data_IF_553843790829
#
_entry.id   IF_553843790829
#
_cell.length_a   1.000
_cell.length_b   1.000
_cell.length_c   1.000
_cell.angle_alpha   90.00
_cell.angle_beta   90.00
_cell.angle_gamma   90.00
#
_symmetry.space_group_name_H-M   'P 1'
#
loop_
_entity.id
_entity.type
_entity.pdbx_description
1 polymer ?
#
# COMPACT_ATOMS: atom_id res chain seq x y z
N UNK A 1 47.33 10.01 -88.29
CA UNK A 1 46.08 10.20 -88.74
C UNK A 1 45.29 8.87 -87.59
N UNK A 2 45.94 7.90 -87.81
CA UNK A 2 45.69 6.40 -87.59
C UNK A 2 45.51 6.37 -86.02
N UNK A 3 46.40 6.94 -85.54
CA UNK A 3 46.60 7.03 -83.85
C UNK A 3 45.00 7.70 -83.28
N UNK A 4 44.86 8.85 -84.13
CA UNK A 4 43.27 9.21 -83.41
C UNK A 4 42.01 8.72 -83.90
N UNK A 5 41.87 7.66 -84.58
CA UNK A 5 40.72 7.18 -85.32
C UNK A 5 40.80 5.51 -84.42
N UNK A 6 42.42 4.99 -83.68
CA UNK A 6 41.97 4.17 -82.71
C UNK A 6 40.81 4.12 -81.35
N UNK A 7 42.10 5.79 -80.66
CA UNK A 7 41.52 6.49 -79.95
C UNK A 7 39.76 6.57 -79.51
N UNK A 8 39.31 7.19 -80.74
CA UNK A 8 37.86 7.26 -80.60
C UNK A 8 37.20 5.42 -80.93
N UNK A 9 38.07 4.87 -81.80
CA UNK A 9 37.12 3.98 -81.03
C UNK A 9 36.85 2.93 -80.22
N UNK A 10 38.03 3.07 -79.71
CA UNK A 10 38.09 2.15 -78.59
C UNK A 10 37.72 3.07 -77.13
N UNK A 11 37.46 4.39 -77.25
CA UNK A 11 36.28 5.44 -76.20
C UNK A 11 35.01 4.83 -75.99
N UNK A 12 34.44 4.96 -77.29
CA UNK A 12 33.68 4.69 -77.67
C UNK A 12 32.57 3.84 -77.28
N UNK A 13 33.50 2.61 -77.50
CA UNK A 13 33.23 1.25 -77.74
C UNK A 13 33.29 0.71 -75.86
N UNK A 14 33.89 1.27 -75.38
CA UNK A 14 34.30 1.75 -74.03
C UNK A 14 32.67 1.54 -72.84
N UNK A 15 32.58 2.97 -73.50
CA UNK A 15 31.48 3.75 -72.37
C UNK A 15 29.96 3.02 -73.21
N UNK A 16 30.11 2.66 -74.27
CA UNK A 16 28.80 1.51 -74.80
C UNK A 16 28.05 0.08 -73.54
N UNK A 17 29.61 0.02 -73.59
CA UNK A 17 29.93 -1.60 -72.85
C UNK A 17 30.06 -0.96 -71.08
N UNK A 18 30.04 0.35 -70.50
CA UNK A 18 30.02 0.88 -69.64
C UNK A 18 28.67 1.05 -69.04
N UNK A 19 28.16 1.82 -69.66
CA UNK A 19 26.56 1.85 -69.55
C UNK A 19 25.39 0.71 -69.60
N UNK A 20 25.94 -0.51 -71.02
CA UNK A 20 25.52 -1.89 -71.05
C UNK A 20 25.08 -2.38 -69.49
N UNK A 21 26.42 -2.20 -69.05
CA UNK A 21 26.64 -3.26 -67.64
C UNK A 21 26.52 -2.53 -66.64
N UNK A 22 25.99 -0.82 -66.23
CA UNK A 22 25.18 -0.07 -65.34
C UNK A 22 24.11 -0.58 -66.20
N UNK A 23 23.17 -0.81 -67.19
CA UNK A 23 21.82 -0.47 -67.23
C UNK A 23 21.20 -2.10 -67.04
N UNK A 24 22.27 -3.15 -67.13
CA UNK A 24 21.97 -4.82 -66.76
C UNK A 24 21.91 -5.15 -65.40
N UNK A 25 22.78 -4.12 -65.02
CA UNK A 25 23.07 -4.05 -62.72
C UNK A 25 21.74 -3.27 -62.34
N UNK A 26 21.29 -2.01 -62.86
CA UNK A 26 20.09 -1.77 -63.13
C UNK A 26 18.86 -2.69 -63.19
N UNK A 27 18.82 -3.13 -64.07
CA UNK A 27 17.63 -4.00 -64.51
C UNK A 27 17.50 -5.38 -64.02
N UNK A 28 18.83 -5.85 -63.69
CA UNK A 28 19.05 -7.05 -62.65
C UNK A 28 18.10 -6.63 -61.16
N UNK A 29 18.90 -5.79 -60.73
CA UNK A 29 18.45 -4.99 -58.95
C UNK A 29 16.72 -4.74 -59.26
N UNK A 30 16.67 -4.22 -60.22
CA UNK A 30 14.90 -3.86 -60.15
C UNK A 30 14.09 -5.50 -60.24
N UNK A 31 14.95 -6.12 -61.42
CA UNK A 31 13.61 -7.23 -61.22
C UNK A 31 13.97 -8.06 -59.91
N UNK A 32 15.02 -8.45 -59.23
CA UNK A 32 15.20 -8.99 -57.55
C UNK A 32 14.40 -8.16 -57.10
N UNK A 33 14.26 -6.98 -57.03
CA UNK A 33 13.30 -5.88 -56.20
C UNK A 33 12.03 -6.17 -56.27
N UNK A 34 11.53 -5.94 -57.45
CA UNK A 34 10.13 -6.57 -58.02
C UNK A 34 9.80 -7.85 -57.28
N UNK A 35 10.09 -8.89 -58.05
CA UNK A 35 10.03 -10.44 -57.55
C UNK A 35 10.58 -10.71 -56.04
N UNK A 36 11.37 -10.40 -55.38
CA UNK A 36 11.61 -10.89 -54.05
C UNK A 36 10.99 -10.28 -52.87
N UNK A 37 11.41 -8.74 -53.24
CA UNK A 37 11.20 -7.50 -52.25
C UNK A 37 9.68 -6.79 -52.27
N UNK A 38 8.87 -6.49 -53.32
CA UNK A 38 7.61 -6.06 -53.42
C UNK A 38 6.80 -6.98 -52.49
N UNK A 39 6.23 -8.34 -53.06
CA UNK A 39 5.71 -8.56 -52.69
C UNK A 39 5.53 -8.49 -51.16
N UNK A 40 6.85 -9.04 -50.63
CA UNK A 40 7.05 -9.08 -48.82
C UNK A 40 6.16 -7.56 -48.21
N UNK A 41 6.97 -6.79 -49.07
CA UNK A 41 6.68 -4.78 -48.49
C UNK A 41 5.24 -4.84 -48.80
N UNK A 42 4.10 -5.54 -49.63
CA UNK A 42 2.82 -4.98 -49.93
C UNK A 42 1.99 -6.15 -48.79
N UNK A 43 2.49 -7.56 -48.38
CA UNK A 43 2.32 -8.50 -47.00
C UNK A 43 1.88 -7.93 -45.94
N UNK A 44 3.28 -6.96 -45.72
CA UNK A 44 3.94 -6.13 -44.85
C UNK A 44 3.02 -5.08 -43.85
N UNK A 45 2.75 -4.46 -45.56
CA UNK A 45 1.57 -3.29 -45.21
C UNK A 45 0.44 -3.03 -45.25
N UNK A 46 -0.42 -4.66 -46.10
CA UNK A 46 -1.65 -5.46 -45.67
C UNK A 46 -1.49 -5.67 -44.50
N UNK A 47 -1.06 -6.56 -43.75
CA UNK A 47 -1.11 -6.69 -42.25
C UNK A 47 -0.66 -5.41 -41.26
N UNK A 48 0.01 -4.55 -41.56
CA UNK A 48 0.09 -3.25 -40.75
C UNK A 48 -1.45 -2.25 -41.26
N UNK A 49 -1.86 -2.84 -42.44
CA UNK A 49 -3.39 -1.46 -42.39
C UNK A 49 -4.44 -2.49 -41.93
N UNK A 50 -4.52 -3.76 -41.52
CA UNK A 50 -5.71 -4.60 -41.38
C UNK A 50 -5.36 -4.72 -39.60
N UNK A 51 -4.19 -4.30 -38.92
CA UNK A 51 -4.29 -4.57 -37.77
C UNK A 51 -4.48 -3.45 -37.57
N UNK A 52 -4.36 -1.99 -38.14
CA UNK A 52 -4.74 -0.45 -37.66
C UNK A 52 -6.30 -0.27 -37.65
N UNK A 53 -6.61 -0.97 -38.47
CA UNK A 53 -7.96 -1.49 -38.46
C UNK A 53 -8.60 -2.19 -37.89
N UNK A 54 -8.35 -3.19 -36.85
CA UNK A 54 -8.68 -3.41 -35.85
C UNK A 54 -8.41 -3.28 -34.61
N UNK A 55 -7.24 -2.65 -34.45
CA UNK A 55 -6.83 -1.63 -33.33
C UNK A 55 -8.20 -0.37 -33.07
N UNK A 56 -8.66 0.26 -34.36
CA UNK A 56 -9.30 1.29 -34.45
C UNK A 56 -10.69 1.00 -33.76
N UNK A 57 -11.40 -0.31 -34.53
CA UNK A 57 -12.98 -1.10 -34.41
C UNK A 57 -12.89 -1.81 -32.95
N UNK A 58 -11.74 -1.98 -32.35
CA UNK A 58 -11.61 -2.30 -30.57
C UNK A 58 -11.71 -1.33 -29.77
N UNK A 59 -10.63 -0.24 -30.03
CA UNK A 59 -11.45 0.87 -29.27
C UNK A 59 -12.17 1.37 -29.90
N UNK A 60 -12.83 1.63 -30.30
CA UNK A 60 -14.17 2.27 -30.78
C UNK A 60 -15.24 1.17 -30.28
N UNK A 61 -15.48 0.24 -30.53
CA UNK A 61 -16.18 -0.73 -29.21
C UNK A 61 -15.87 -0.16 -27.61
N UNK A 62 -15.09 -0.27 -27.11
CA UNK A 62 -14.42 0.06 -25.53
C UNK A 62 -15.24 1.49 -25.63
N UNK A 63 -15.30 2.55 -26.21
CA UNK A 63 -16.20 3.50 -26.18
C UNK A 63 -17.75 3.63 -26.21
N UNK A 64 -17.77 2.95 -27.18
CA UNK A 64 -19.37 2.53 -27.23
C UNK A 64 -20.31 1.55 -26.28
N UNK A 65 -19.22 0.74 -25.66
CA UNK A 65 -19.69 -0.41 -24.52
C UNK A 65 -19.71 0.71 -23.14
N UNK A 66 -18.82 1.77 -23.07
CA UNK A 66 -19.20 2.68 -21.64
C UNK A 66 -20.03 3.77 -21.87
N UNK A 67 -20.41 3.72 -23.42
CA UNK A 67 -21.48 4.68 -23.33
C UNK A 67 -22.92 4.27 -23.08
N UNK A 68 -23.22 2.80 -23.08
CA UNK A 68 -24.20 2.16 -22.57
C UNK A 68 -24.70 1.94 -21.39
N UNK A 69 -23.80 2.52 -20.28
CA UNK A 69 -24.77 2.85 -19.13
C UNK A 69 -24.08 4.22 -18.59
N UNK A 70 -25.19 4.73 -18.56
CA UNK A 70 -25.68 5.88 -18.48
C UNK A 70 -24.70 6.93 -17.28
N UNK A 71 -23.75 7.15 -17.91
CA UNK A 71 -22.38 7.34 -16.62
C UNK A 71 -22.82 9.08 -16.53
N UNK A 72 -22.09 9.45 -15.61
CA UNK A 72 -21.76 10.95 -15.76
C UNK A 72 -21.30 11.65 -16.67
N UNK A 73 -21.53 13.08 -17.23
CA UNK A 73 -20.87 13.49 -17.74
C UNK A 73 -19.20 13.47 -18.63
N UNK A 74 -18.63 13.66 -16.99
CA UNK A 74 -17.07 13.40 -16.65
C UNK A 74 -16.23 12.19 -17.09
N UNK A 75 -17.36 11.27 -16.68
CA UNK A 75 -17.33 10.12 -17.01
C UNK A 75 -16.66 9.43 -18.53
N UNK A 76 -17.57 9.88 -19.21
CA UNK A 76 -17.80 9.41 -20.65
C UNK A 76 -16.71 10.63 -21.18
N UNK A 77 -16.07 11.86 -20.73
CA UNK A 77 -14.91 12.35 -21.36
C UNK A 77 -13.80 12.09 -21.40
N UNK A 78 -13.32 11.08 -20.07
CA UNK A 78 -12.01 10.51 -19.68
C UNK A 78 -12.22 9.27 -20.34
N UNK A 79 -12.94 8.25 -20.36
CA UNK A 79 -13.28 7.44 -21.13
C UNK A 79 -12.80 7.60 -22.82
N UNK A 80 -13.41 8.64 -23.62
CA UNK A 80 -12.81 8.72 -25.13
C UNK A 80 -11.54 9.40 -25.22
N UNK A 81 -10.94 10.16 -23.94
CA UNK A 81 -9.67 10.74 -23.73
C UNK A 81 -8.65 9.30 -23.54
N UNK A 82 -8.64 8.50 -22.95
CA UNK A 82 -8.27 7.19 -22.60
C UNK A 82 -8.17 6.14 -23.63
N UNK A 83 -9.63 6.33 -24.97
CA UNK A 83 -9.16 5.32 -25.62
C UNK A 83 -8.63 6.12 -27.21
N UNK A 84 -8.79 7.37 -26.92
CA UNK A 84 -7.76 8.04 -28.26
C UNK A 84 -6.43 7.57 -27.65
N UNK A 85 -5.87 8.22 -26.62
CA UNK A 85 -4.27 7.94 -25.94
C UNK A 85 -4.60 6.57 -26.55
N UNK A 86 -4.73 5.12 -26.17
CA UNK A 86 -4.44 3.84 -26.52
C UNK A 86 -4.80 3.85 -27.99
N UNK A 87 -5.20 4.26 -28.70
CA UNK A 87 -5.51 4.16 -30.34
C UNK A 87 -4.00 4.85 -30.67
N UNK A 88 -3.99 5.53 -30.55
CA UNK A 88 -3.28 6.48 -31.50
C UNK A 88 -1.29 5.82 -30.81
N UNK A 89 -1.02 5.90 -29.31
CA UNK A 89 0.10 4.49 -29.04
C UNK A 89 -0.02 3.68 -29.90
N UNK A 90 -1.03 3.21 -29.90
CA UNK A 90 -0.86 1.44 -30.13
C UNK A 90 -0.37 1.56 -31.74
N UNK A 91 -1.09 2.68 -32.71
CA UNK A 91 -0.68 2.67 -33.99
C UNK A 91 0.38 3.72 -34.07
N UNK A 92 1.06 3.98 -33.10
CA UNK A 92 2.48 4.85 -33.31
C UNK A 92 3.36 3.19 -33.06
N UNK A 93 3.08 2.40 -32.43
CA UNK A 93 3.86 1.16 -32.18
C UNK A 93 3.66 0.37 -33.48
N UNK A 94 2.45 0.28 -33.92
CA UNK A 94 2.44 -0.91 -34.92
C UNK A 94 2.98 -0.16 -36.53
N UNK A 95 3.33 1.21 -36.76
CA UNK A 95 3.75 2.00 -37.57
C UNK A 95 5.06 1.95 -37.30
N UNK A 96 5.84 2.15 -36.53
CA UNK A 96 7.40 2.49 -35.90
C UNK A 96 7.63 0.66 -36.26
N UNK A 97 7.49 -0.42 -35.87
CA UNK A 97 7.53 -1.90 -36.48
C UNK A 97 7.36 -2.08 -37.74
N UNK A 98 6.56 -1.95 -38.37
CA UNK A 98 6.08 -1.54 -39.62
C UNK A 98 7.24 -1.01 -40.31
N UNK A 99 7.40 -0.02 -40.33
CA UNK A 99 8.26 0.59 -40.30
C UNK A 99 9.91 -0.08 -40.54
N UNK A 100 10.73 -0.91 -39.32
CA UNK A 100 11.62 -1.33 -39.37
C UNK A 100 11.42 -2.38 -40.09
N UNK A 101 10.61 -3.13 -39.99
CA UNK A 101 9.93 -4.78 -41.09
C UNK A 101 10.40 -4.11 -42.20
N UNK A 102 9.94 -2.72 -42.64
CA UNK A 102 10.19 -2.23 -44.16
C UNK A 102 11.94 -1.83 -44.41
N UNK A 103 12.65 -1.17 -43.19
CA UNK A 103 13.63 -1.44 -43.35
C UNK A 103 14.93 -2.37 -43.42
N UNK A 104 14.05 -3.52 -43.04
CA UNK A 104 14.84 -5.08 -42.99
C UNK A 104 14.85 -5.63 -44.35
N UNK A 105 13.89 -5.37 -45.22
CA UNK A 105 13.45 -5.94 -46.71
C UNK A 105 14.44 -5.44 -47.33
N UNK A 106 14.30 -3.80 -46.81
CA UNK A 106 15.49 -3.02 -48.14
C UNK A 106 16.85 -3.40 -47.60
N UNK A 107 17.16 -4.63 -46.91
CA UNK A 107 18.67 -4.71 -46.37
C UNK A 107 19.49 -3.90 -45.47
N UNK A 108 18.88 -2.43 -44.88
CA UNK A 108 19.29 -1.62 -43.94
C UNK A 108 19.96 -2.86 -42.59
N UNK A 109 21.18 -2.73 -42.11
CA UNK A 109 21.72 -3.24 -40.52
C UNK A 109 20.59 -2.69 -39.73
N UNK A 110 19.72 -3.03 -38.74
CA UNK A 110 19.27 -2.53 -37.78
C UNK A 110 19.79 -2.96 -36.49
N UNK A 111 20.76 -3.30 -36.74
CA UNK A 111 21.56 -3.70 -35.00
C UNK A 111 21.84 -2.55 -34.34
N UNK A 112 22.25 -1.68 -34.39
CA UNK A 112 22.13 -0.53 -33.35
C UNK A 112 20.81 0.66 -33.13
N UNK A 113 19.71 0.49 -34.36
CA UNK A 113 18.50 0.47 -34.38
C UNK A 113 17.50 -0.19 -32.90
N UNK A 114 17.51 -1.24 -33.27
CA UNK A 114 17.43 -2.48 -31.88
C UNK A 114 18.10 -2.40 -30.75
N UNK A 115 19.34 -2.12 -30.74
CA UNK A 115 19.91 -2.23 -29.41
C UNK A 115 19.57 -0.93 -28.51
N UNK A 116 19.79 -0.04 -29.41
CA UNK A 116 18.85 1.75 -28.35
C UNK A 116 17.46 1.25 -28.67
N UNK A 117 16.72 0.88 -29.47
CA UNK A 117 15.06 0.56 -28.66
C UNK A 117 15.20 -0.80 -27.93
N UNK A 118 16.08 -1.18 -27.57
CA UNK A 118 16.05 -2.21 -26.46
C UNK A 118 16.27 -1.30 -25.16
N UNK A 119 17.04 -0.46 -24.89
CA UNK A 119 17.79 0.14 -24.06
C UNK A 119 16.54 0.82 -23.54
N UNK A 120 16.01 1.82 -24.20
CA UNK A 120 14.38 2.35 -23.89
C UNK A 120 13.51 1.62 -23.86
N UNK A 121 13.05 0.23 -24.32
CA UNK A 121 12.28 -0.67 -23.92
C UNK A 121 12.45 -0.55 -22.15
N UNK A 122 13.70 -0.86 -21.99
CA UNK A 122 14.19 -1.45 -20.31
C UNK A 122 13.41 -0.28 -19.71
N UNK A 123 13.55 1.08 -20.05
CA UNK A 123 13.54 2.31 -19.43
C UNK A 123 12.31 2.07 -18.86
N UNK A 124 11.43 2.32 -20.23
CA UNK A 124 9.71 2.14 -19.88
C UNK A 124 9.47 0.75 -19.17
N UNK A 125 9.65 0.07 -19.38
CA UNK A 125 9.53 -1.57 -18.43
C UNK A 125 9.79 -0.79 -17.36
N UNK A 126 10.63 -0.21 -16.52
CA UNK A 126 11.16 -0.12 -14.90
C UNK A 126 10.03 1.24 -14.96
N UNK A 127 9.73 1.85 -15.63
CA UNK A 127 8.85 2.68 -15.12
C UNK A 127 7.09 2.80 -14.76
N UNK A 128 6.96 1.74 -16.16
CA UNK A 128 5.98 0.63 -16.07
C UNK A 128 5.70 -0.61 -14.59
N UNK A 129 6.78 -0.89 -14.07
CA UNK A 129 6.82 -2.36 -13.16
C UNK A 129 5.71 -1.82 -11.93
N UNK A 130 5.40 -0.48 -11.35
CA UNK A 130 4.63 -0.54 -10.41
C UNK A 130 3.06 -1.27 -10.66
N UNK A 131 2.47 -0.42 -11.48
CA UNK A 131 1.21 -0.74 -12.59
C UNK A 131 1.19 -2.64 -12.62
N UNK A 132 2.43 -2.96 -13.74
CA UNK A 132 2.48 -4.16 -13.31
C UNK A 132 2.68 -5.19 -11.95
N UNK A 133 3.79 -4.68 -11.14
CA UNK A 133 2.75 -5.22 -9.87
C UNK A 133 1.32 -4.96 -8.89
N UNK A 134 1.00 -3.85 -8.96
CA UNK A 134 -0.66 -3.78 -8.48
C UNK A 134 -1.36 -4.88 -9.23
N UNK A 135 -1.20 -4.89 -10.95
CA UNK A 135 -2.18 -5.59 -11.44
C UNK A 135 -1.84 -7.20 -10.91
N UNK A 136 -0.86 -8.10 -10.57
CA UNK A 136 0.06 -8.85 -10.27
C UNK A 136 -0.70 -9.54 -9.07
N UNK A 137 -0.14 -8.07 -8.11
CA UNK A 137 -0.63 -8.56 -6.43
C UNK A 137 -2.69 -8.84 -6.20
N UNK A 138 -3.25 -7.57 -7.25
CA UNK A 138 -4.49 -7.54 -7.29
C UNK A 138 -5.23 -9.09 -8.03
N UNK A 139 -4.67 -9.66 -8.73
CA UNK A 139 -4.64 -11.18 -9.11
C UNK A 139 -4.82 -11.79 -8.33
N UNK A 140 -3.39 -11.98 -7.42
CA UNK A 140 -3.07 -12.86 -6.52
C UNK A 140 -3.76 -12.51 -4.89
N UNK A 141 -4.62 -11.53 -4.67
CA UNK A 141 -5.29 -11.74 -3.65
C UNK A 141 -6.58 -12.12 -3.63
N UNK A 142 -7.39 -11.94 -5.18
CA UNK A 142 -8.73 -12.64 -5.84
C UNK A 142 -8.66 -14.38 -5.78
N UNK A 143 -7.28 -14.62 -6.36
CA UNK A 143 -7.33 -15.80 -6.53
C UNK A 143 -6.91 -16.68 -5.55
N UNK A 144 -6.16 -15.97 -4.35
CA UNK A 144 -6.07 -16.48 -3.36
C UNK A 144 -6.97 -16.49 -1.99
N UNK A 145 -8.24 -15.41 -2.16
CA UNK A 145 -8.94 -15.12 -1.45
C UNK A 145 -8.37 -14.78 -0.17
N UNK A 146 -7.64 -13.71 0.29
CA UNK A 146 -6.70 -12.95 1.04
C UNK A 146 -7.88 -12.51 1.90
N UNK A 147 -8.60 -11.36 1.21
CA UNK A 147 -9.99 -10.63 1.88
C UNK A 147 -11.09 -10.52 0.73
N UNK A 148 -12.16 -10.56 1.10
CA UNK A 148 -13.22 -9.50 0.20
C UNK A 148 -13.77 -8.62 0.34
N UNK A 149 -14.81 -8.21 -0.36
CA UNK A 149 -15.43 -6.84 -0.36
C UNK A 149 -16.82 -6.76 0.96
N UNK A 150 -16.18 -6.44 2.00
CA UNK A 150 -17.04 -6.16 3.13
C UNK A 150 -16.29 -6.53 4.75
N UNK A 151 -15.19 -7.31 4.05
CA UNK A 151 -14.08 -7.96 5.33
C UNK A 151 -13.77 -6.51 5.93
N UNK A 152 -13.17 -6.73 7.04
CA UNK A 152 -12.39 -5.73 7.94
C UNK A 152 -10.71 -5.91 8.33
N UNK A 153 -9.63 -5.67 7.68
CA UNK A 153 -8.53 -6.00 7.46
C UNK A 153 -7.90 -4.56 7.58
N UNK A 154 -6.54 -5.30 8.15
CA UNK A 154 -5.16 -4.81 8.17
C UNK A 154 -4.44 -4.36 7.27
N UNK A 155 -4.16 -3.70 6.27
CA UNK A 155 -3.52 -3.46 5.51
C UNK A 155 -2.06 -2.76 5.61
N UNK A 156 -1.07 -3.25 5.81
CA UNK A 156 0.51 -2.45 6.78
C UNK A 156 0.33 -2.11 7.57
N UNK A 157 -0.38 -0.50 7.83
CA UNK A 157 -0.63 0.15 8.65
C UNK A 157 -1.86 0.85 8.76
N UNK A 158 -2.70 -0.01 8.14
CA UNK A 158 -4.55 1.06 7.27
C UNK A 158 -5.51 -0.39 8.28
N UNK A 159 -6.10 0.42 8.89
CA UNK A 159 -7.41 -0.65 9.18
C UNK A 159 -8.35 -0.26 8.63
N UNK A 160 -9.19 -0.92 8.16
CA UNK A 160 -10.64 -0.66 7.74
C UNK A 160 -11.59 -1.76 7.32
N UNK A 161 -12.81 -1.05 6.82
CA UNK A 161 -13.42 -2.05 6.12
C UNK A 161 -13.34 -2.20 4.50
N UNK A 162 -13.16 -2.81 3.88
CA UNK A 162 -13.51 -2.59 2.40
C UNK A 162 -14.84 -2.73 1.74
N UNK A 163 -14.17 -1.09 1.22
CA UNK A 163 -15.04 -1.07 0.00
C UNK A 163 -15.25 -1.58 -1.13
N UNK A 164 -14.46 -1.47 -1.82
CA UNK A 164 -14.20 -1.79 -2.98
C UNK A 164 -13.11 -2.59 -3.78
N UNK A 165 -12.39 -2.68 -4.54
CA UNK A 165 -11.33 -3.94 -5.06
C UNK A 165 -11.41 -3.97 -6.53
N UNK A 166 -10.42 -3.64 -6.86
CA UNK A 166 -10.06 -3.75 -8.69
C UNK A 166 -8.95 -4.46 -8.53
N UNK A 167 -8.08 -4.45 -10.11
CA UNK A 167 -7.01 -5.25 -10.55
C UNK A 167 -5.55 -4.39 -10.15
N UNK A 168 -6.09 -2.84 -9.99
CA UNK A 168 -4.43 -2.27 -9.64
C UNK A 168 -4.27 -1.40 -7.69
N UNK A 169 -6.13 -1.21 -7.40
CA UNK A 169 -6.09 -0.68 -5.81
C UNK A 169 -7.28 -1.04 -5.43
N UNK A 170 -7.25 -1.35 -3.70
CA UNK A 170 -8.27 -1.41 -2.83
C UNK A 170 -8.59 -0.75 -1.87
N UNK A 171 -10.02 -0.21 -2.04
CA UNK A 171 -10.20 0.74 -1.05
C UNK A 171 -11.02 0.64 -0.03
N UNK A 172 -10.17 1.19 1.16
CA UNK A 172 -10.82 0.92 2.81
C UNK A 172 -11.55 1.49 3.62
N UNK A 173 -12.14 1.67 3.95
CA UNK A 173 -13.02 2.80 4.63
C UNK A 173 -12.49 2.64 6.28
N UNK A 174 -12.30 3.30 7.14
CA UNK A 174 -11.57 3.27 8.31
C UNK A 174 -13.32 3.38 9.60
N UNK A 175 -13.24 3.24 10.54
CA UNK A 175 -13.76 3.61 11.62
C UNK A 175 -14.33 4.90 11.49
N UNK A 176 -13.31 6.05 11.39
CA UNK A 176 -13.54 7.41 11.47
C UNK A 176 -13.99 7.91 10.28
N UNK A 177 -14.47 6.93 9.11
CA UNK A 177 -15.16 7.00 7.93
C UNK A 177 -13.68 8.04 6.33
N UNK A 178 -13.13 7.75 6.96
CA UNK A 178 -11.90 8.35 5.65
C UNK A 178 -11.42 6.80 5.31
N UNK A 179 -11.88 7.38 3.48
CA UNK A 179 -11.81 6.42 2.70
C UNK A 179 -10.07 6.24 2.07
N UNK A 180 -9.35 5.16 2.16
CA UNK A 180 -7.56 4.96 1.72
C UNK A 180 -7.80 3.88 0.71
N UNK A 181 -7.08 4.46 -0.58
CA UNK A 181 -7.02 4.37 -1.60
C UNK A 181 -6.16 3.56 -1.72
N UNK A 182 -5.55 2.48 -1.93
CA UNK A 182 -3.86 1.94 -1.32
C UNK A 182 -3.75 0.62 -3.28
N UNK A 183 -2.76 1.37 -3.67
CA UNK A 183 -2.25 0.41 -4.73
C UNK A 183 -1.80 -0.98 -3.89
N UNK A 184 -2.28 -2.14 -5.03
CA UNK A 184 -2.46 -3.45 -4.66
C UNK A 184 -0.84 -3.82 -4.53
N UNK A 185 0.47 -3.34 -5.15
CA UNK A 185 1.61 -3.33 -4.62
C UNK A 185 2.37 -2.68 -3.80
N UNK A 186 1.35 -2.11 -3.49
CA UNK A 186 1.54 -1.66 -1.73
C UNK A 186 1.35 -2.28 -0.51
N UNK A 187 0.43 -3.39 -0.96
CA UNK A 187 -0.15 -4.55 0.20
C UNK A 187 1.08 -5.73 0.38
N UNK A 188 1.68 -5.31 1.36
CA UNK A 188 2.71 -6.24 1.54
C UNK A 188 2.37 -7.47 2.63
N UNK A 189 1.62 -6.89 3.37
CA UNK A 189 0.90 -8.06 4.83
C UNK A 189 -0.50 -7.74 4.89
N UNK A 190 -1.49 -8.38 5.24
CA UNK A 190 -3.03 -8.51 5.08
C UNK A 190 -3.24 -9.41 6.43
N UNK A 191 -3.96 -8.76 7.20
CA UNK A 191 -4.29 -9.59 8.44
C UNK A 191 -5.92 -9.01 8.07
N UNK A 192 -6.39 -10.20 8.25
CA UNK A 192 -8.41 -10.35 7.84
C UNK A 192 -8.71 -10.71 9.08
N UNK A 193 -9.59 -9.03 9.54
CA UNK A 193 -9.91 -9.58 11.11
C UNK A 193 -11.20 -9.83 11.21
N UNK A 194 -11.66 -10.08 9.81
CA UNK A 194 -13.22 -10.67 9.56
C UNK A 194 -13.16 -12.40 9.50
N UNK A 195 -12.14 -13.15 9.19
CA UNK A 195 -12.11 -14.31 8.72
C UNK A 195 -12.18 -15.24 10.16
N UNK A 196 -12.92 -16.18 9.95
CA UNK A 196 -13.42 -17.30 11.48
C UNK A 196 -13.34 -17.24 12.22
N UNK A 197 -13.01 -16.03 13.41
CA UNK A 197 -12.67 -15.41 14.73
C UNK A 197 -12.12 -14.64 15.29
N UNK A 198 -12.61 -13.96 15.94
CA UNK A 198 -11.68 -12.97 17.02
C UNK A 198 -11.18 -13.81 18.49
N UNK A 199 -10.45 -12.94 18.81
CA UNK A 199 -10.11 -13.18 20.26
C UNK A 199 -9.71 -12.13 20.72
N UNK A 200 -9.92 -11.43 21.77
CA UNK A 200 -9.83 -10.20 22.72
C UNK A 200 -9.34 -10.77 24.29
N UNK A 201 -8.68 -10.44 24.60
CA UNK A 201 -7.96 -9.84 25.76
C UNK A 201 -8.28 -8.79 26.55
N UNK A 202 -8.87 -8.70 27.86
CA UNK A 202 -9.45 -7.77 28.43
C UNK A 202 -8.52 -7.44 29.73
N UNK A 203 -7.69 -6.87 30.23
CA UNK A 203 -7.06 -6.93 30.77
C UNK A 203 -7.27 -6.01 32.59
N UNK A 204 -7.97 -6.91 32.97
CA UNK A 204 -8.37 -6.27 34.58
C UNK A 204 -7.48 -6.12 35.86
N UNK A 205 -7.03 -4.44 36.12
CA UNK A 205 -6.25 -4.38 37.14
C UNK A 205 -6.85 -4.13 38.48
N UNK A 206 -6.66 -5.21 39.77
CA UNK A 206 -7.18 -5.35 40.57
C UNK A 206 -6.05 -4.84 41.65
N UNK A 207 -6.53 -4.53 43.19
CA UNK A 207 -5.92 -3.76 44.19
C UNK A 207 -4.44 -4.99 44.41
N UNK A 208 -3.29 -4.69 44.60
CA UNK A 208 -2.68 -5.68 45.20
C UNK A 208 -2.69 -6.54 46.56
N UNK A 209 -3.90 -6.41 47.65
CA UNK A 209 -4.34 -6.52 48.51
C UNK A 209 -5.26 -7.48 48.50
N UNK A 210 -5.66 -7.30 46.77
CA UNK A 210 -7.13 -8.68 46.59
C UNK A 210 -6.11 -10.05 46.33
N UNK A 211 -6.90 -11.01 47.39
CA UNK A 211 -6.11 -12.26 46.66
C UNK A 211 -6.45 -12.68 45.51
N UNK A 212 -5.50 -13.75 44.67
CA UNK A 212 -5.84 -14.07 43.72
C UNK A 212 -6.62 -14.90 43.93
N UNK A 213 -6.98 -15.78 44.69
CA UNK A 213 -7.97 -16.88 44.82
C UNK A 213 -9.19 -16.28 45.18
N UNK A 214 -9.62 -15.07 45.40
CA UNK A 214 -10.89 -14.47 45.43
C UNK A 214 -11.10 -14.04 43.88
N UNK A 215 -10.22 -13.29 43.54
CA UNK A 215 -10.40 -12.61 42.14
C UNK A 215 -10.70 -13.76 40.87
N UNK A 216 -9.79 -14.84 40.53
CA UNK A 216 -10.10 -15.61 39.29
C UNK A 216 -11.28 -16.20 39.73
N UNK A 217 -11.66 -16.55 40.41
CA UNK A 217 -12.97 -16.87 40.51
C UNK A 217 -14.55 -16.20 40.42
N UNK A 218 -13.97 -14.69 40.76
CA UNK A 218 -14.74 -13.60 40.83
C UNK A 218 -14.79 -13.14 39.02
N UNK A 219 -14.12 -12.89 38.81
CA UNK A 219 -13.80 -12.80 37.07
C UNK A 219 -13.97 -13.73 36.52
N UNK A 220 -14.22 -15.21 36.36
CA UNK A 220 -14.70 -16.49 35.85
C UNK A 220 -16.41 -16.44 36.02
N UNK A 221 -16.93 -15.99 37.21
CA UNK A 221 -17.94 -15.82 37.08
C UNK A 221 -18.54 -14.97 36.42
N UNK A 222 -18.08 -13.93 36.51
CA UNK A 222 -19.03 -12.42 35.62
C UNK A 222 -18.90 -12.54 33.93
N UNK A 223 -17.30 -13.71 33.56
CA UNK A 223 -17.12 -13.71 32.15
C UNK A 223 -18.33 -14.81 31.77
N UNK A 224 -18.89 -16.01 32.57
CA UNK A 224 -19.22 -17.00 32.44
C UNK A 224 -21.15 -16.50 32.20
N UNK A 225 -21.23 -15.29 33.09
CA UNK A 225 -22.34 -14.80 33.48
C UNK A 225 -22.87 -14.19 32.03
N UNK A 226 -21.83 -13.18 31.67
CA UNK A 226 -21.85 -12.85 29.85
C UNK A 226 -22.09 -14.02 28.91
N UNK A 227 -21.43 -14.82 29.00
CA UNK A 227 -21.29 -16.20 27.72
C UNK A 227 -23.39 -16.43 28.22
N UNK A 228 -23.51 -17.06 29.26
CA UNK A 228 -24.94 -17.63 29.19
C UNK A 228 -26.05 -16.14 28.77
N UNK A 229 -25.74 -14.95 28.83
CA UNK A 229 -26.53 -13.61 28.40
C UNK A 229 -27.53 -13.90 27.29
N UNK A 230 -28.35 -14.08 26.94
CA UNK A 230 -29.30 -14.23 26.13
C UNK A 230 -28.60 -12.68 24.81
N UNK A 231 -28.07 -12.06 25.25
CA UNK A 231 -27.50 -10.92 23.55
C UNK A 231 -26.35 -11.04 23.42
N UNK A 232 -25.63 -12.09 23.71
CA UNK A 232 -24.51 -12.29 23.60
C UNK A 232 -24.00 -14.27 23.77
N UNK A 233 -25.02 -14.74 23.93
CA UNK A 233 -24.67 -16.41 23.76
C UNK A 233 -24.61 -16.86 22.52
N UNK A 234 -24.98 -16.14 21.38
CA UNK A 234 -24.39 -16.42 20.23
C UNK A 234 -23.49 -16.72 19.44
N UNK A 235 -22.80 -15.38 19.77
CA UNK A 235 -21.76 -14.79 19.63
C UNK A 235 -20.17 -15.44 20.09
N UNK A 236 -20.33 -15.85 21.14
CA UNK A 236 -19.18 -16.92 21.58
C UNK A 236 -18.74 -17.88 21.25
N UNK A 237 -17.67 -18.38 20.52
CA UNK A 237 -17.35 -19.63 20.07
C UNK A 237 -16.72 -20.55 20.78
N UNK A 238 -16.73 -20.03 22.14
CA UNK A 238 -15.58 -21.01 23.16
C UNK A 238 -15.78 -20.41 24.66
N UNK A 239 -15.62 -20.54 25.39
CA UNK A 239 -15.93 -20.09 27.05
C UNK A 239 -14.79 -19.07 27.09
N UNK A 240 -15.24 -18.09 28.18
CA UNK A 240 -13.92 -17.05 28.50
C UNK A 240 -13.41 -17.83 29.54
N UNK A 241 -11.82 -17.20 29.42
CA UNK A 241 -10.63 -17.98 30.15
C UNK A 241 -10.41 -16.83 30.96
N UNK A 242 -10.02 -16.68 32.15
CA UNK A 242 -9.51 -15.74 33.40
C UNK A 242 -7.82 -17.08 33.11
N UNK A 243 -6.67 -16.26 33.00
CA UNK A 243 -5.47 -16.99 32.79
C UNK A 243 -4.82 -16.24 33.79
N UNK A 244 -5.21 -15.81 34.96
CA UNK A 244 -4.67 -15.56 36.37
C UNK A 244 -3.93 -14.24 36.25
N UNK A 245 -2.99 -14.32 37.02
CA UNK A 245 -2.13 -13.20 37.38
C UNK A 245 -0.90 -13.10 36.19
N UNK A 246 -1.04 -12.13 35.22
CA UNK A 246 -0.18 -11.71 34.71
C UNK A 246 1.18 -10.70 34.70
N UNK A 247 0.76 -9.23 35.42
CA UNK A 247 1.75 -8.61 35.65
C UNK A 247 1.30 -8.39 37.64
N UNK A 248 2.45 -7.57 37.96
CA UNK A 248 2.27 -6.71 39.31
C UNK A 248 3.04 -5.22 38.73
N UNK A 249 2.22 -3.94 38.53
CA UNK A 249 2.72 -3.06 38.19
C UNK A 249 2.31 -1.99 39.60
N UNK A 250 3.36 -1.68 40.44
CA UNK A 250 2.76 -0.74 41.58
C UNK A 250 2.32 -1.42 42.68
N UNK A 251 0.77 -0.87 42.98
CA UNK A 251 -0.23 -1.56 43.41
C UNK A 251 -1.26 -1.95 42.79
N UNK A 252 -0.95 -2.53 41.79
CA UNK A 252 -2.14 -3.42 41.08
C UNK A 252 -1.67 -4.72 40.06
N UNK A 253 -2.46 -5.69 40.72
CA UNK A 253 -2.48 -6.72 39.68
C UNK A 253 -3.12 -6.78 38.43
N UNK A 254 -2.63 -7.51 37.32
CA UNK A 254 -3.12 -7.37 35.89
C UNK A 254 -3.94 -8.82 35.83
N UNK A 255 -5.23 -8.87 35.21
CA UNK A 255 -5.76 -10.56 35.38
C UNK A 255 -5.96 -10.17 33.77
N UNK A 256 -5.50 -11.10 32.82
CA UNK A 256 -6.16 -11.22 31.44
C UNK A 256 -6.96 -12.14 31.56
N UNK A 257 -8.31 -12.00 30.79
CA UNK A 257 -9.56 -12.45 30.63
C UNK A 257 -9.74 -12.37 29.06
N UNK A 258 -10.00 -13.74 28.44
CA UNK A 258 -9.56 -14.00 27.07
C UNK A 258 -10.70 -14.23 27.13
N UNK A 259 -11.48 -13.70 25.47
CA UNK A 259 -12.75 -14.05 24.90
C UNK A 259 -12.23 -14.64 23.38
N UNK A 260 -13.07 -15.82 22.65
CA UNK A 260 -13.12 -16.19 21.49
C UNK A 260 -14.63 -15.92 21.27
N UNK A 261 -14.58 -15.47 19.99
CA UNK A 261 -16.13 -14.78 19.41
C UNK A 261 -16.12 -14.84 18.08
N UNK A 262 -17.03 -14.94 17.72
CA UNK A 262 -17.54 -14.86 16.07
C UNK A 262 -16.29 -13.35 15.64
N UNK A 263 -16.09 -13.37 14.19
CA UNK A 263 -15.57 -12.48 13.96
C UNK A 263 -16.03 -10.76 13.65
N UNK A 264 -15.39 -10.09 14.20
CA UNK A 264 -15.83 -8.32 14.30
C UNK A 264 -16.63 -8.33 15.79
N UNK A 265 -17.14 -9.03 16.49
CA UNK A 265 -18.44 -9.22 17.33
C UNK A 265 -18.04 -9.27 18.58
N UNK A 266 -16.84 -9.20 19.01
CA UNK A 266 -15.81 -8.92 20.33
C UNK A 266 -16.01 -7.82 20.97
N UNK A 267 -16.92 -6.85 20.78
CA UNK A 267 -16.79 -5.76 21.14
C UNK A 267 -17.71 -5.44 21.74
N UNK A 268 -19.21 -6.09 21.78
CA UNK A 268 -20.36 -5.62 22.60
C UNK A 268 -19.97 -6.61 23.83
N UNK A 269 -19.41 -8.03 23.94
CA UNK A 269 -19.38 -8.40 25.39
C UNK A 269 -18.16 -7.91 25.81
N UNK A 270 -16.92 -7.54 25.02
CA UNK A 270 -16.01 -6.61 26.07
C UNK A 270 -16.59 -5.58 27.05
N UNK A 271 -17.29 -4.74 26.25
CA UNK A 271 -17.83 -3.55 27.29
C UNK A 271 -18.90 -3.94 28.14
N UNK A 272 -19.42 -4.88 27.98
CA UNK A 272 -20.68 -5.38 29.13
C UNK A 272 -19.85 -6.14 30.31
N UNK A 273 -18.39 -6.71 30.12
CA UNK A 273 -17.43 -7.52 30.95
C UNK A 273 -17.14 -6.03 31.66
N UNK A 274 -16.80 -5.01 31.25
CA UNK A 274 -16.03 -4.09 31.78
C UNK A 274 -16.42 -3.88 32.44
N UNK A 275 -18.15 -3.49 32.20
CA UNK A 275 -19.37 -2.60 33.24
C UNK A 275 -19.67 -3.76 34.12
N UNK A 276 -19.68 -5.02 34.19
CA UNK A 276 -20.22 -5.94 35.28
C UNK A 276 -18.43 -6.14 36.00
N UNK A 277 -17.42 -5.85 35.90
CA UNK A 277 -16.28 -6.19 36.69
C UNK A 277 -16.22 -4.77 37.14
N UNK A 278 -16.55 -3.22 37.13
CA UNK A 278 -16.06 -2.54 37.06
C UNK A 278 -17.04 -2.71 38.41
N UNK A 279 -18.51 -2.73 38.61
CA UNK A 279 -19.39 -2.83 39.51
C UNK A 279 -18.96 -3.93 40.68
N UNK A 280 -18.76 -5.16 40.44
CA UNK A 280 -18.50 -6.10 41.92
C UNK A 280 -17.09 -5.87 41.91
N UNK A 281 -16.06 -4.89 41.70
CA UNK A 281 -14.95 -4.38 41.97
C UNK A 281 -15.33 -3.70 43.29
N UNK A 282 -15.77 -2.60 42.82
CA UNK A 282 -16.68 -1.46 43.66
C UNK A 282 -16.92 -2.06 44.37
N UNK A 283 -18.20 -2.95 44.13
CA UNK A 283 -19.31 -3.26 46.09
C UNK A 283 -17.71 -4.24 46.77
N UNK A 284 -17.00 -5.14 46.57
CA UNK A 284 -16.38 -5.81 46.82
C UNK A 284 -14.93 -5.16 47.23
N UNK A 285 -14.77 -3.61 47.22
CA UNK A 285 -13.71 -2.55 47.46
C UNK A 285 -12.18 -3.41 47.09
N UNK A 286 -12.37 -3.71 46.14
CA UNK A 286 -11.18 -4.35 45.22
C UNK A 286 -10.67 -3.64 44.31
N UNK A 287 -11.27 -2.31 43.77
CA UNK A 287 -10.94 -1.48 42.64
C UNK A 287 -9.77 -1.17 42.91
N UNK A 288 -8.57 -0.94 41.77
CA UNK A 288 -7.28 -0.33 41.92
C UNK A 288 -7.26 0.62 42.53
N UNK A 289 -6.17 1.02 43.94
CA UNK A 289 -6.24 2.31 44.55
C UNK A 289 -5.71 3.23 43.88
N UNK A 290 -6.21 4.44 44.18
CA UNK A 290 -5.31 5.63 44.07
C UNK A 290 -3.39 5.35 44.08
N UNK A 291 -2.85 6.09 43.24
CA UNK A 291 -1.60 5.83 43.52
C UNK A 291 -1.20 6.14 44.88
N UNK A 292 -1.69 7.42 44.77
CA UNK A 292 -1.38 8.38 46.25
C UNK A 292 -1.97 7.68 47.37
N UNK A 293 -2.59 6.71 47.70
CA UNK A 293 -3.62 6.16 48.77
C UNK A 293 -2.72 5.19 49.96
N UNK A 294 -1.20 5.34 48.88
CA UNK A 294 0.22 4.59 50.36
C UNK A 294 0.29 5.27 50.79
N UNK A 295 0.42 6.84 50.51
CA UNK A 295 0.45 8.56 51.64
C UNK A 295 -0.03 8.69 52.15
N UNK A 296 -1.39 8.29 52.32
CA UNK A 296 -2.84 8.42 53.22
C UNK A 296 -2.65 7.23 54.39
N UNK A 297 -2.42 6.40 53.71
CA UNK A 297 -2.77 4.87 55.01
C UNK A 297 -1.36 4.78 56.06
N UNK A 298 -0.09 5.83 55.32
CA UNK A 298 0.96 6.06 56.52
C UNK A 298 0.98 7.37 57.14
N UNK A 299 0.23 8.32 56.59
CA UNK A 299 -0.17 9.52 57.74
C UNK A 299 -1.09 9.57 58.54
N UNK A 300 -2.11 8.50 58.32
CA UNK A 300 -3.29 8.18 59.26
C UNK A 300 -3.06 7.40 60.33
N UNK A 301 -1.97 6.35 60.33
CA UNK A 301 -0.92 5.59 61.33
C UNK A 301 0.14 6.41 62.49
N UNK A 302 0.29 7.19 62.61
CA UNK A 302 1.19 8.35 63.22
C UNK A 302 0.33 8.87 64.55
N UNK A 303 0.30 7.91 65.75
CA UNK A 303 0.27 7.86 66.57
C UNK A 303 0.44 9.49 67.02
N UNK A 304 -0.15 10.84 67.40
CA UNK A 304 -0.45 11.92 68.22
C UNK A 304 1.40 12.68 68.46
N UNK A 305 1.84 12.54 68.20
CA UNK A 305 3.38 12.64 68.31
C UNK A 305 4.30 13.89 67.45
N UNK A 306 4.18 13.51 65.68
CA UNK A 306 4.76 14.22 64.39
C UNK A 306 3.53 15.06 63.84
N UNK A 307 3.12 16.05 64.17
CA UNK A 307 2.85 16.75 63.47
C UNK A 307 3.77 17.62 62.82
N UNK A 308 3.75 17.43 61.30
CA UNK A 308 4.79 18.34 60.77
C UNK A 308 3.61 19.35 60.54
N UNK A 309 4.39 20.97 60.70
CA UNK A 309 3.49 22.18 60.92
C UNK A 309 2.92 22.40 59.63
N UNK A 310 1.60 22.74 59.70
CA UNK A 310 0.66 22.47 58.84
C UNK A 310 0.85 24.13 57.57
N UNK A 311 0.72 24.21 56.40
CA UNK A 311 1.61 25.62 55.60
C UNK A 311 0.88 26.71 56.45
N UNK A 312 0.27 26.54 57.49
CA UNK A 312 -0.11 27.99 58.01
C UNK A 312 0.90 28.74 59.38
N UNK A 313 1.98 27.88 59.86
CA UNK A 313 2.77 27.84 60.66
C UNK A 313 4.05 28.20 60.18
N UNK A 314 4.49 28.67 59.07
CA UNK A 314 5.50 29.02 58.63
C UNK A 314 5.07 31.04 57.72
N UNK A 315 4.65 31.37 58.59
CA UNK A 315 4.60 32.84 58.79
C UNK A 315 5.01 33.57 59.64
N UNK A 316 6.39 33.39 60.01
CA UNK A 316 6.87 34.56 60.59
C UNK A 316 8.45 34.29 60.62
N UNK A 317 9.42 34.19 59.80
CA UNK A 317 10.73 34.83 59.90
C UNK A 317 11.46 34.79 58.81
N UNK A 318 11.45 36.26 58.79
CA UNK A 318 12.07 37.46 58.01
C UNK A 318 12.70 36.33 56.41
N UNK A 319 12.23 36.57 55.49
CA UNK A 319 12.66 36.42 54.16
C UNK A 319 13.02 38.02 53.04
N UNK A 320 14.46 38.38 53.62
CA UNK A 320 14.88 39.06 52.73
C UNK A 320 15.23 38.63 51.33
N UNK A 321 14.68 39.69 50.62
CA UNK A 321 14.82 39.13 49.06
C UNK A 321 16.48 39.01 48.78
N UNK A 322 16.53 37.51 48.02
CA UNK A 322 18.02 37.62 47.83
C UNK A 322 17.84 37.78 46.56
N UNK A 323 18.98 38.99 46.12
CA UNK A 323 19.07 39.45 44.88
C UNK A 323 19.44 38.78 43.99
N UNK A 324 18.73 38.68 42.58
CA UNK A 324 19.13 37.85 41.82
C UNK A 324 21.02 38.36 41.07
N UNK A 325 22.18 37.37 41.12
CA UNK A 325 23.51 37.67 40.55
C UNK A 325 22.88 38.28 39.07
N UNK A 326 23.89 39.19 38.66
CA UNK A 326 23.49 39.89 37.42
C UNK A 326 23.54 38.79 35.78
N UNK A 327 23.44 39.09 35.31
CA UNK A 327 23.29 37.93 33.65
C UNK A 327 24.30 39.02 33.53
N UNK A 328 25.49 38.09 33.09
CA UNK A 328 26.53 38.49 32.36
C UNK A 328 25.98 38.14 30.48
N UNK A 329 25.74 38.82 29.83
CA UNK A 329 25.43 39.33 28.64
C UNK A 329 26.59 38.46 27.68
N UNK A 330 27.56 38.40 28.09
CA UNK A 330 28.52 37.20 27.07
C UNK A 330 28.65 36.04 27.61
N UNK A 331 28.11 35.25 28.17
CA UNK A 331 28.11 34.23 28.17
C UNK A 331 27.20 33.24 26.92
N UNK A 332 27.60 32.68 26.15
CA UNK A 332 27.89 31.62 25.22
C UNK A 332 26.56 30.84 25.64
N UNK A 333 25.63 30.11 24.97
CA UNK A 333 24.83 29.32 25.68
C UNK A 333 25.54 27.92 25.13
N UNK A 334 25.27 26.91 25.91
CA UNK A 334 26.43 25.83 25.53
C UNK A 334 25.73 25.34 24.40
N UNK A 335 26.76 24.44 23.34
CA UNK A 335 26.54 23.55 22.21
C UNK A 335 25.73 22.44 22.09
N UNK A 336 24.44 22.48 21.78
CA UNK A 336 23.94 20.97 22.03
C UNK A 336 24.48 20.34 21.27
N UNK A 337 24.58 19.20 22.12
CA UNK A 337 25.76 17.68 21.74
C UNK A 337 24.68 17.25 20.95
N UNK A 338 25.20 17.24 19.59
CA UNK A 338 23.99 16.46 18.35
C UNK A 338 24.57 14.95 19.30
N UNK A 339 23.23 14.00 19.44
CA UNK A 339 22.99 12.94 19.52
C UNK A 339 23.10 12.24 17.99
N UNK A 340 23.98 11.41 17.80
CA UNK A 340 24.73 10.63 16.62
C UNK A 340 23.55 9.52 16.13
N UNK A 341 22.58 9.02 17.06
CA UNK A 341 21.63 7.94 16.59
C UNK A 341 20.34 7.57 15.98
N UNK A 342 20.09 9.03 14.95
CA UNK A 342 19.14 8.93 14.62
C UNK A 342 19.60 9.56 13.03
N UNK A 343 20.51 8.28 12.40
CA UNK A 343 20.27 7.89 10.68
C UNK A 343 20.91 6.55 10.76
N UNK A 344 19.61 6.18 9.76
CA UNK A 344 19.92 4.66 9.25
C UNK A 344 18.82 3.86 9.83
N UNK A 345 17.27 4.04 9.43
CA UNK A 345 17.13 2.57 9.06
C UNK A 345 15.74 3.40 7.93
#
# INVERSE_FOLDING_TARGET
>A
MYLFAILIRTGIFAEGRFLGKILDEWIGDAQEFIHAKLPHLIVVLVIAIVLSRVISLATRRIVVMADGRKPSPGRQSQVKTFASILRTTLNGILWALTALQILTILGVNLGPLLASAGIAGVAIGLAAQTIVKDVLNGMLIVLEDQFNVGDTVRLTCMTGTVEAMSLRRTELRDGDGTLYIVPNSQITTVANLSRDFSVATVNVSVDFSASPDKVVPLLTSIAMDIRKDKAFASVFLADPQVLGVDSITGSQVVYPVVFKTLATQQYGPIREFRRRVRMALEDQGLLPGDPNRVFREFAGKSDGQNRLPGPEDVTTQGNEPREKPPIDPTALPPAETHNPMIAES
#
